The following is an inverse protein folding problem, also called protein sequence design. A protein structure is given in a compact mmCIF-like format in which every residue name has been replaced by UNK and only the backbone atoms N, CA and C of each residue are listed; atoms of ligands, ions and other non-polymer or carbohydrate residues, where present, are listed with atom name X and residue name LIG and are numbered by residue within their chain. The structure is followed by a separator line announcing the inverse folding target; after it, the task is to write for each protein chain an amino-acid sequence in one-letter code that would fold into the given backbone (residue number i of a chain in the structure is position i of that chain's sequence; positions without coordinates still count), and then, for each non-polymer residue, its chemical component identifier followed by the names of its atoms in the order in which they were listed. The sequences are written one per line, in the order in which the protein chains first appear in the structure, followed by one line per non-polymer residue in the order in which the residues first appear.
data_IF_756238200728
#
_entry.id   IF_756238200728
#
_cell.length_a   1.000
_cell.length_b   1.000
_cell.length_c   1.000
_cell.angle_alpha   90.00
_cell.angle_beta   90.00
_cell.angle_gamma   90.00
#
_symmetry.space_group_name_H-M   'P 1'
#
loop_
_entity.id
_entity.type
_entity.pdbx_description
1 polymer ?
#
# COMPACT_ATOMS: atom_id res chain seq x y z
N UNK A 1 29.75 -1.17 -22.60
CA UNK A 1 28.85 -0.20 -21.85
C UNK A 1 27.53 -0.46 -21.52
N UNK A 2 26.94 -0.91 -22.45
CA UNK A 2 25.74 -0.81 -22.05
C UNK A 2 24.69 -1.82 -20.87
N UNK A 3 24.83 -2.47 -21.00
CA UNK A 3 24.35 -3.77 -19.71
C UNK A 3 24.57 -3.19 -18.42
N UNK A 4 25.71 -2.66 -17.85
CA UNK A 4 25.73 -1.88 -16.42
C UNK A 4 25.09 -0.96 -16.41
N UNK A 5 24.61 0.10 -17.54
CA UNK A 5 24.14 1.01 -17.46
C UNK A 5 21.95 0.69 -17.49
N UNK A 6 21.70 0.03 -17.90
CA UNK A 6 20.65 -0.83 -17.64
C UNK A 6 20.42 -1.38 -16.05
N UNK A 7 21.07 -2.17 -15.83
CA UNK A 7 21.54 -2.66 -14.42
C UNK A 7 20.82 -1.68 -13.34
N UNK A 8 21.72 -0.83 -13.82
CA UNK A 8 21.68 0.41 -12.61
C UNK A 8 20.61 1.44 -12.97
N UNK A 9 19.87 1.59 -14.19
CA UNK A 9 18.51 2.20 -14.26
C UNK A 9 17.54 1.06 -13.12
N UNK A 10 17.27 0.13 -13.42
CA UNK A 10 16.63 -0.57 -12.88
C UNK A 10 16.55 -0.75 -11.42
N UNK A 11 17.95 -1.10 -10.94
CA UNK A 11 18.01 -1.01 -9.64
C UNK A 11 17.28 0.56 -8.98
N UNK A 12 17.75 1.84 -9.47
CA UNK A 12 17.38 2.87 -9.24
C UNK A 12 15.80 3.28 -9.47
N UNK A 13 14.69 2.45 -10.38
CA UNK A 13 13.80 2.80 -10.41
C UNK A 13 12.84 1.88 -9.24
N UNK A 14 13.67 0.30 -9.08
CA UNK A 14 12.75 -0.06 -8.17
C UNK A 14 13.31 0.56 -7.11
N UNK A 15 14.61 1.00 -6.27
CA UNK A 15 14.76 1.89 -5.62
C UNK A 15 13.55 3.55 -4.86
N UNK A 16 13.03 4.03 -6.01
CA UNK A 16 12.67 5.07 -6.13
C UNK A 16 10.89 4.36 -5.58
N UNK A 17 10.27 3.41 -6.34
CA UNK A 17 9.51 2.81 -5.73
C UNK A 17 9.51 1.94 -4.87
N UNK A 18 10.30 1.42 -3.72
CA UNK A 18 10.33 0.33 -2.63
C UNK A 18 10.52 1.75 -1.78
N UNK A 19 11.20 2.81 -1.91
CA UNK A 19 11.68 4.30 -0.87
C UNK A 19 10.08 4.80 -0.32
N UNK A 20 9.52 5.16 -1.71
CA UNK A 20 7.99 5.59 -1.73
C UNK A 20 6.96 4.84 -0.42
N UNK A 21 7.62 3.62 -0.36
CA UNK A 21 6.85 2.29 0.58
C UNK A 21 7.10 2.43 2.03
N UNK A 22 8.40 3.15 2.22
CA UNK A 22 9.45 3.73 3.73
C UNK A 22 9.13 5.10 4.14
N UNK A 23 8.04 5.71 3.32
CA UNK A 23 7.82 7.11 3.76
C UNK A 23 6.79 7.35 3.94
N UNK A 24 5.44 6.21 4.08
CA UNK A 24 4.35 6.26 4.74
C UNK A 24 4.24 5.83 6.31
N UNK A 25 5.65 5.68 6.96
CA UNK A 25 5.51 5.15 7.92
C UNK A 25 5.52 6.11 9.30
N UNK A 26 4.77 7.24 9.20
CA UNK A 26 4.61 8.64 10.20
C UNK A 26 3.18 8.85 9.82
N UNK A 27 2.10 8.67 9.72
CA UNK A 27 1.01 8.94 10.58
C UNK A 27 -0.29 7.85 11.17
N UNK A 28 -0.32 7.67 12.69
CA UNK A 28 -1.04 6.89 13.09
C UNK A 28 -2.54 6.95 13.01
N UNK A 29 -3.55 6.27 11.79
CA UNK A 29 -4.97 6.10 12.10
C UNK A 29 -4.55 4.75 12.15
N UNK A 30 -5.45 3.92 12.85
CA UNK A 30 -5.54 2.64 12.70
C UNK A 30 -6.32 2.03 11.45
N UNK A 31 -7.40 2.83 10.55
CA UNK A 31 -7.95 2.71 9.35
C UNK A 31 -6.45 3.12 8.66
N UNK A 32 -5.78 3.87 8.30
CA UNK A 32 -4.75 3.66 7.59
C UNK A 32 -3.96 2.61 7.27
N UNK A 33 -3.55 1.88 8.46
CA UNK A 33 -2.79 0.93 8.59
C UNK A 33 -3.43 -0.67 8.41
N UNK A 34 -4.74 -0.40 8.48
CA UNK A 34 -5.59 -1.32 8.12
C UNK A 34 -5.43 -1.82 6.03
N UNK A 35 -6.13 -0.11 5.88
CA UNK A 35 -5.74 -0.10 4.20
C UNK A 35 -4.23 -0.67 3.89
N UNK A 36 -3.17 -0.17 4.78
CA UNK A 36 -1.94 -0.67 4.14
C UNK A 36 -1.79 -2.13 4.20
N UNK A 37 -2.70 -2.65 5.45
CA UNK A 37 -2.09 -4.38 5.06
C UNK A 37 -3.04 -5.18 3.78
N UNK A 38 -4.44 -4.54 3.94
CA UNK A 38 -4.87 -5.20 2.68
C UNK A 38 -4.19 -4.52 1.09
N UNK A 39 -4.11 -3.66 1.13
CA UNK A 39 -2.96 -3.20 -0.34
C UNK A 39 -1.49 -3.99 -0.75
N UNK A 40 -1.04 -3.95 0.46
CA UNK A 40 -0.11 -5.53 0.63
C UNK A 40 -0.33 -6.70 0.51
N UNK A 41 -1.62 -7.08 0.83
CA UNK A 41 -2.01 -8.60 0.71
C UNK A 41 -2.12 -8.34 -1.11
N UNK A 42 -2.74 -7.81 -1.67
CA UNK A 42 -2.98 -7.51 -3.14
C UNK A 42 -1.84 -7.51 -4.05
N UNK A 43 -1.15 -6.32 -3.93
CA UNK A 43 0.44 -6.17 -4.16
C UNK A 43 1.04 -7.69 -3.93
N UNK A 44 1.02 -8.47 -3.36
CA UNK A 44 1.70 -9.43 -3.54
C UNK A 44 0.71 -11.13 -3.79
N UNK A 45 -0.66 -10.83 -4.46
CA UNK A 45 -1.26 -12.07 -4.86
C UNK A 45 -2.00 -12.57 -4.03
N UNK A 46 -1.55 -12.48 -2.89
CA UNK A 46 -1.75 -13.29 -1.16
C UNK A 46 -3.79 -13.31 -1.22
N UNK A 47 -4.49 -12.28 -1.98
CA UNK A 47 -5.92 -11.84 -2.16
C UNK A 47 -6.41 -11.36 -3.57
N UNK A 48 -7.68 -12.12 -4.20
CA UNK A 48 -8.32 -11.46 -5.03
C UNK A 48 -8.35 -10.03 -5.30
N UNK A 49 -9.06 -9.23 -6.58
CA UNK A 49 -9.31 -8.20 -6.57
C UNK A 49 -10.79 -8.30 -5.20
N UNK A 50 -11.58 -8.77 -6.17
CA UNK A 50 -12.87 -9.32 -5.15
C UNK A 50 -12.84 -9.08 -3.70
N UNK A 51 -11.98 -9.92 -3.27
CA UNK A 51 -11.36 -9.75 -1.40
C UNK A 51 -11.21 -8.39 -1.38
N UNK A 52 -10.30 -7.75 -2.00
CA UNK A 52 -9.73 -6.11 -1.75
C UNK A 52 -10.47 -5.28 -1.81
N UNK A 53 -11.77 -5.34 -2.97
CA UNK A 53 -12.70 -4.45 -2.85
C UNK A 53 -13.81 -4.44 -1.96
N UNK A 54 -13.83 -5.85 -1.62
CA UNK A 54 -15.15 -6.36 -0.09
C UNK A 54 -14.22 -5.11 1.15
N UNK A 55 -13.20 -5.97 1.26
CA UNK A 55 -12.01 -5.50 2.43
C UNK A 55 -12.31 -3.65 2.59
N UNK A 56 -11.51 -3.08 1.20
CA UNK A 56 -11.59 -1.94 1.17
C UNK A 56 -13.24 -0.75 1.36
N UNK A 57 -14.44 -1.67 1.13
CA UNK A 57 -15.87 -1.15 1.64
C UNK A 57 -15.74 -0.97 3.03
N UNK A 58 -15.45 -1.95 3.59
CA UNK A 58 -15.70 -2.38 5.01
C UNK A 58 -14.67 -1.39 5.77
N UNK A 59 -13.52 -1.39 5.44
CA UNK A 59 -12.92 -0.34 6.22
C UNK A 59 -13.30 1.19 5.83
N UNK A 60 -14.17 1.58 4.87
CA UNK A 60 -14.43 2.87 4.58
C UNK A 60 -15.85 3.09 5.40
N UNK A 61 -16.79 2.18 5.27
CA UNK A 61 -17.46 2.14 6.69
C UNK A 61 -17.21 1.86 8.04
N UNK A 62 -16.62 1.09 8.26
CA UNK A 62 -15.66 1.49 9.56
C UNK A 62 -15.33 3.00 10.28
N UNK A 63 -14.51 3.20 8.89
CA UNK A 63 -14.24 4.59 9.13
C UNK A 63 -15.14 5.97 9.18
N UNK A 64 -16.19 5.65 8.61
CA UNK A 64 -17.37 6.54 9.01
C UNK A 64 -17.81 6.63 10.36
N UNK A 65 -17.93 5.54 10.89
CA UNK A 65 -18.40 5.32 12.14
C UNK A 65 -17.45 5.91 13.40
N UNK A 66 -16.14 5.96 13.10
CA UNK A 66 -14.90 6.57 14.25
C UNK A 66 -15.45 8.21 13.71
N UNK A 67 -15.98 8.65 12.82
CA UNK A 67 -16.24 10.30 12.81
C UNK A 67 -17.24 11.19 13.35
N UNK A 68 -18.08 10.28 13.58
CA UNK A 68 -19.46 10.96 14.06
C UNK A 68 -19.57 10.77 15.49
N UNK A 69 -18.63 10.36 15.91
CA UNK A 69 -18.53 10.82 17.83
C UNK A 69 -17.51 11.62 18.35
N UNK A 70 -17.14 12.49 17.21
CA UNK A 70 -15.57 13.24 17.84
C UNK A 70 -15.75 14.46 17.27
#
# INVERSE_FOLDING_TARGET
MGIMFTIAIIVIFFLLIFNRASLFKMKNTDSEKAKDIIEKRYAKGDITKDEFDKMMEKLQEYGKDTKDKN
#
